data_IF_813282373775
#
_entry.id   IF_813282373775
#
_cell.length_a   1.000
_cell.length_b   1.000
_cell.length_c   1.000
_cell.angle_alpha   90.00
_cell.angle_beta   90.00
_cell.angle_gamma   90.00
#
_symmetry.space_group_name_H-M   'P 1'
#
loop_
_entity.id
_entity.type
_entity.pdbx_description
1 polymer ?
#
# COMPACT_ATOMS: atom_id res chain seq x y z
N UNK A 1 -23.63 3.70 -9.16
CA UNK A 1 -23.35 2.42 -9.69
C UNK A 1 -22.19 2.24 -10.56
N UNK A 2 -22.28 2.43 -11.70
CA UNK A 2 -21.43 1.91 -13.19
C UNK A 2 -20.23 2.92 -12.14
N UNK A 3 -19.42 3.67 -11.87
CA UNK A 3 -18.32 4.16 -11.46
C UNK A 3 -17.70 3.00 -10.11
N UNK A 4 -18.49 2.79 -8.92
CA UNK A 4 -18.40 1.89 -8.09
C UNK A 4 -17.90 0.71 -8.28
N UNK A 5 -18.71 -0.07 -9.59
CA UNK A 5 -18.41 -1.09 -10.54
C UNK A 5 -17.28 -0.71 -10.91
N UNK A 6 -16.77 -0.41 -11.91
CA UNK A 6 -15.57 0.05 -12.67
C UNK A 6 -14.54 0.25 -11.74
N UNK A 7 -14.25 1.19 -10.64
CA UNK A 7 -13.11 1.47 -9.78
C UNK A 7 -13.03 0.27 -8.78
N UNK A 8 -14.20 -1.06 -8.59
CA UNK A 8 -13.92 -2.69 -8.24
C UNK A 8 -12.83 -3.55 -9.27
N UNK A 9 -13.30 -3.35 -10.40
CA UNK A 9 -12.50 -3.88 -11.28
C UNK A 9 -11.72 -3.57 -11.66
N UNK A 10 -11.14 -2.08 -11.81
CA UNK A 10 -9.72 -1.86 -11.36
C UNK A 10 -8.60 -2.36 -10.37
N UNK A 11 -9.35 -1.83 -9.29
CA UNK A 11 -8.77 -2.68 -7.78
C UNK A 11 -8.19 -4.01 -8.01
N UNK A 12 -9.33 -5.29 -8.79
CA UNK A 12 -8.95 -6.38 -8.80
C UNK A 12 -7.92 -6.72 -9.61
N UNK A 13 -8.10 -6.05 -10.77
CA UNK A 13 -7.09 -5.85 -11.82
C UNK A 13 -5.98 -5.67 -11.72
N UNK A 14 -5.19 -4.23 -10.79
CA UNK A 14 -3.98 -3.96 -10.00
C UNK A 14 -3.45 -5.14 -9.36
N UNK A 15 -4.43 -5.56 -8.24
CA UNK A 15 -4.13 -6.64 -7.18
C UNK A 15 -3.47 -7.75 -7.93
N UNK A 16 -4.38 -8.19 -9.21
CA UNK A 16 -3.92 -9.56 -9.62
C UNK A 16 -2.90 -9.48 -10.43
N UNK A 17 -2.77 -8.52 -11.42
CA UNK A 17 -1.42 -7.87 -12.22
C UNK A 17 0.16 -8.10 -10.75
N UNK A 18 -0.32 -7.90 -10.06
CA UNK A 18 0.77 -7.70 -8.86
C UNK A 18 1.34 -8.65 -8.41
N UNK A 19 0.30 -10.12 -8.20
CA UNK A 19 0.37 -11.55 -8.42
C UNK A 19 1.56 -12.28 -8.63
N UNK A 20 1.53 -12.05 -10.41
CA UNK A 20 2.53 -12.93 -11.09
C UNK A 20 3.49 -11.66 -10.81
N UNK A 21 5.01 -12.16 -11.45
CA UNK A 21 5.92 -11.64 -11.20
C UNK A 21 6.43 -10.58 -12.59
N UNK A 22 6.36 -10.04 -12.29
CA UNK A 22 6.64 -8.50 -13.65
C UNK A 22 8.17 -8.63 -13.41
N UNK A 23 8.86 -8.38 -14.71
CA UNK A 23 10.40 -8.69 -14.59
C UNK A 23 11.08 -7.36 -14.82
N UNK A 24 10.51 -6.29 -15.46
CA UNK A 24 11.11 -4.42 -15.14
C UNK A 24 10.60 -4.20 -14.10
N UNK A 25 11.93 -3.55 -13.40
CA UNK A 25 11.28 -2.96 -12.20
C UNK A 25 10.44 -1.55 -12.24
N UNK A 26 10.55 -1.20 -13.44
CA UNK A 26 9.80 0.19 -13.98
C UNK A 26 8.94 0.26 -14.13
N UNK A 27 7.93 -1.42 -14.88
CA UNK A 27 6.98 -1.74 -15.32
C UNK A 27 6.38 -2.08 -13.37
N UNK A 28 6.97 -2.92 -12.78
CA UNK A 28 6.42 -2.79 -11.33
C UNK A 28 6.63 -1.66 -10.93
N UNK A 29 6.84 -0.40 -10.60
CA UNK A 29 7.14 0.55 -9.98
C UNK A 29 5.40 1.32 -10.76
N UNK A 30 5.66 1.37 -12.00
CA UNK A 30 4.19 1.72 -12.66
C UNK A 30 2.72 1.29 -11.95
N UNK A 31 2.96 -0.38 -11.88
CA UNK A 31 1.72 -0.93 -11.73
C UNK A 31 2.10 -0.85 -10.20
N UNK A 32 2.41 -0.46 -9.31
CA UNK A 32 2.55 0.12 -7.81
C UNK A 32 2.01 1.52 -7.66
N UNK A 33 2.25 1.99 -8.66
CA UNK A 33 2.46 3.55 -8.62
C UNK A 33 0.62 3.59 -9.11
N UNK A 34 -0.10 2.82 -10.28
CA UNK A 34 -1.31 2.66 -10.35
C UNK A 34 -2.25 2.01 -8.90
N UNK A 35 -2.04 0.91 -8.81
CA UNK A 35 -2.30 0.22 -7.53
C UNK A 35 -2.64 1.81 -6.45
N UNK A 36 -1.61 2.17 -5.95
CA UNK A 36 -2.06 3.76 -4.65
C UNK A 36 -2.67 4.61 -5.47
N UNK A 37 -2.81 4.95 -6.35
CA UNK A 37 -3.70 5.99 -7.03
C UNK A 37 -5.04 6.03 -6.88
N UNK A 38 -5.44 4.22 -6.74
CA UNK A 38 -7.06 3.88 -7.05
C UNK A 38 -7.21 3.49 -5.21
N UNK A 39 -5.87 3.75 -4.59
CA UNK A 39 -6.37 3.03 -2.89
C UNK A 39 -6.28 4.67 -2.34
N UNK A 40 -5.47 5.47 -3.16
CA UNK A 40 -5.65 7.00 -2.15
C UNK A 40 -6.70 7.66 -1.95
N UNK A 41 -7.99 7.31 -3.32
CA UNK A 41 -9.10 8.00 -3.02
C UNK A 41 -10.10 7.18 -2.41
N UNK A 42 -10.12 5.94 -1.94
CA UNK A 42 -11.17 5.70 -1.25
C UNK A 42 -11.22 5.99 0.61
N UNK A 43 -12.15 6.31 0.56
CA UNK A 43 -12.57 6.19 2.05
C UNK A 43 -12.43 5.15 2.93
N UNK A 44 -12.18 5.68 4.22
CA UNK A 44 -12.00 4.65 5.53
C UNK A 44 -13.32 3.49 6.00
N UNK A 45 -13.29 2.38 5.86
CA UNK A 45 -13.90 1.48 6.18
C UNK A 45 -15.30 1.09 4.67
N UNK A 46 -14.09 0.73 3.73
CA UNK A 46 -15.58 0.82 2.31
C UNK A 46 -16.71 -0.50 2.55
N UNK A 47 -17.52 -0.16 1.74
CA UNK A 47 -18.47 -1.44 1.11
C UNK A 47 -18.03 -2.50 1.22
N UNK A 48 -18.61 -3.85 1.73
CA UNK A 48 -17.88 -5.09 1.49
C UNK A 48 -17.51 -5.79 -0.07
N UNK A 49 -17.92 -5.31 -1.49
CA UNK A 49 -17.55 -5.37 -2.52
C UNK A 49 -16.35 -4.96 -2.76
N UNK A 50 -16.18 -3.31 -2.48
CA UNK A 50 -14.65 -2.66 -2.44
C UNK A 50 -13.66 -3.72 -1.48
N UNK A 51 -14.12 -4.05 -0.78
CA UNK A 51 -13.35 -4.63 0.36
C UNK A 51 -12.78 -5.94 0.04
N UNK A 52 -13.71 -7.03 -0.80
CA UNK A 52 -13.32 -8.01 -1.48
C UNK A 52 -12.22 -7.84 -2.57
N UNK A 53 -12.78 -6.77 -3.32
CA UNK A 53 -11.83 -5.95 -4.68
C UNK A 53 -10.33 -5.89 -4.00
N UNK A 54 -9.86 -5.34 -2.43
CA UNK A 54 -8.84 -5.06 -2.00
C UNK A 54 -8.03 -6.32 -2.05
N UNK A 55 -8.44 -7.54 -2.15
CA UNK A 55 -7.74 -9.09 -1.26
C UNK A 55 -6.77 -9.21 -1.65
N UNK A 56 -6.44 -9.41 -3.49
CA UNK A 56 -5.56 -9.39 -4.46
C UNK A 56 -4.58 -8.40 -4.56
N UNK A 57 -4.55 -7.32 -3.84
CA UNK A 57 -3.95 -6.02 -3.57
C UNK A 57 -2.72 -6.54 -2.27
N UNK A 58 -4.29 -6.75 -1.57
CA UNK A 58 -3.25 -7.32 0.01
C UNK A 58 -2.50 -8.47 0.36
N UNK A 59 -2.99 -9.58 -0.36
CA UNK A 59 -1.87 -10.67 -0.48
C UNK A 59 -0.83 -10.44 -1.30
N UNK A 60 -0.68 -9.86 -2.18
CA UNK A 60 0.20 -9.58 -3.21
C UNK A 60 1.30 -8.75 -2.62
N UNK A 61 0.90 -7.82 -1.77
CA UNK A 61 1.69 -6.64 -1.51
C UNK A 61 2.76 -7.52 -0.28
N UNK A 62 2.22 -8.02 0.61
CA UNK A 62 2.80 -8.81 1.92
C UNK A 62 3.67 -10.33 1.35
N UNK A 63 3.71 -10.38 -0.34
CA UNK A 63 4.52 -11.38 -0.57
C UNK A 63 6.00 -10.95 -0.57
N UNK A 64 6.78 -12.42 -0.22
CA UNK A 64 8.46 -11.76 0.12
C UNK A 64 9.01 -10.84 -1.37
N UNK A 65 8.32 -11.69 -2.40
CA UNK A 65 9.08 -10.78 -3.92
C UNK A 65 8.92 -9.03 -3.40
N UNK A 66 7.75 -9.03 -3.14
CA UNK A 66 7.16 -7.32 -3.37
C UNK A 66 7.93 -6.91 -2.07
N UNK A 67 7.74 -7.29 -0.81
CA UNK A 67 7.73 -6.90 0.64
C UNK A 67 9.28 -6.80 1.01
N UNK A 68 9.67 -7.82 0.33
CA UNK A 68 11.51 -7.87 0.65
C UNK A 68 12.35 -7.65 -0.49
N UNK A 69 11.41 -7.15 -1.75
CA UNK A 69 12.25 -6.73 -3.18
C UNK A 69 13.65 -6.37 -2.87
N UNK A 70 14.97 -6.45 -3.42
CA UNK A 70 16.18 -6.12 -3.44
C UNK A 70 16.12 -4.37 -4.02
N UNK A 71 15.26 -3.87 -4.65
CA UNK A 71 15.27 -2.45 -4.66
C UNK A 71 14.35 -1.71 -3.64
N UNK A 72 15.50 -0.64 -3.15
CA UNK A 72 14.80 -0.18 -2.19
C UNK A 72 13.34 1.02 -2.64
N UNK A 73 13.83 1.55 -3.84
CA UNK A 73 12.37 2.30 -4.14
C UNK A 73 11.64 1.56 -4.76
N UNK A 74 11.24 0.13 -4.59
CA UNK A 74 10.21 -1.02 -5.13
C UNK A 74 9.62 -1.22 -3.81
N UNK A 75 10.15 -1.30 -2.54
CA UNK A 75 10.39 -1.29 -1.24
C UNK A 75 9.25 -0.39 -0.93
N UNK A 76 9.72 0.70 -0.80
CA UNK A 76 9.23 2.43 -0.60
C UNK A 76 7.99 2.60 -0.93
N UNK A 77 7.61 2.12 -2.58
CA UNK A 77 6.54 2.00 -3.44
C UNK A 77 5.29 0.83 -2.61
N UNK A 78 5.86 -0.30 -1.99
CA UNK A 78 4.91 -1.27 -1.67
C UNK A 78 4.34 -0.69 -0.09
N UNK A 79 5.22 -0.32 0.69
CA UNK A 79 4.91 0.57 1.77
C UNK A 79 3.99 1.51 1.60
N UNK A 80 4.07 2.65 0.68
CA UNK A 80 3.13 3.26 0.30
C UNK A 80 1.78 2.77 0.11
N UNK A 81 1.37 2.08 -0.81
CA UNK A 81 0.12 0.85 -0.44
C UNK A 81 0.30 0.48 0.30
N UNK A 82 0.47 -0.36 1.26
CA UNK A 82 0.27 -0.67 2.57
C UNK A 82 -0.02 -0.07 3.47
N UNK A 83 0.76 1.11 3.14
CA UNK A 83 -0.12 2.61 4.25
C UNK A 83 -1.31 2.95 4.13
N UNK A 84 -1.37 3.19 2.35
CA UNK A 84 -2.94 3.42 2.05
C UNK A 84 -4.11 1.99 2.59
N UNK A 85 -3.80 0.89 2.76
CA UNK A 85 -4.80 -0.28 3.00
C UNK A 85 -4.65 -0.11 4.49
N UNK A 86 -4.11 0.16 5.11
CA UNK A 86 -4.26 0.56 6.71
C UNK A 86 -4.95 1.54 6.58
N UNK A 87 -5.16 2.53 6.26
CA UNK A 87 -5.98 3.70 6.22
C UNK A 87 -7.32 3.55 5.96
N UNK A 88 -7.77 2.63 4.71
CA UNK A 88 -8.63 2.30 4.18
C UNK A 88 -9.09 0.71 5.17
N UNK A 89 -8.67 0.07 5.96
CA UNK A 89 -9.11 -1.05 6.76
C UNK A 89 -9.36 -0.52 8.19
N UNK A 90 -8.30 0.65 8.52
CA UNK A 90 -8.74 0.87 9.87
C UNK A 90 -10.32 0.79 10.24
N UNK A 91 -10.75 1.35 11.87
CA UNK A 91 -10.04 0.68 12.97
C UNK A 91 -9.57 -1.01 13.28
N UNK A 92 -10.00 -1.80 11.67
CA UNK A 92 -9.15 -3.20 11.66
C UNK A 92 -8.18 -3.34 11.02
N UNK A 93 -7.20 -4.17 11.37
CA UNK A 93 -6.14 -4.61 11.09
C UNK A 93 -5.85 -5.66 9.87
N UNK A 94 -5.79 -5.20 8.70
CA UNK A 94 -5.37 -6.06 7.19
C UNK A 94 -4.82 -7.16 7.34
N UNK A 95 -3.95 -7.59 8.40
CA UNK A 95 -2.71 -8.64 8.68
C UNK A 95 -2.60 -8.95 9.93
N UNK A 96 -2.48 -9.97 10.24
CA UNK A 96 -1.63 -11.07 11.49
C UNK A 96 -0.33 -9.96 12.03
N UNK A 97 -0.63 -10.03 13.65
CA UNK A 97 0.45 -8.98 14.15
C UNK A 97 1.91 -9.50 14.39
N UNK A 98 2.24 -10.35 13.37
CA UNK A 98 4.03 -10.95 13.09
C UNK A 98 3.74 -10.34 12.16
N UNK A 99 3.20 -9.92 10.98
CA UNK A 99 3.02 -9.52 9.61
C UNK A 99 3.08 -7.58 10.40
N UNK A 100 2.28 -7.15 10.70
CA UNK A 100 1.91 -5.25 10.99
C UNK A 100 3.43 -4.77 11.71
N UNK A 101 4.23 -5.92 12.77
CA UNK A 101 5.43 -5.58 13.28
C UNK A 101 6.27 -5.40 11.93
N UNK A 102 6.49 -6.48 11.19
CA UNK A 102 7.56 -6.37 10.42
C UNK A 102 7.03 -5.07 9.43
N UNK A 103 6.01 -4.74 9.01
CA UNK A 103 5.68 -3.19 8.37
C UNK A 103 5.63 -2.27 8.65
N UNK A 104 5.47 -2.08 10.57
CA UNK A 104 5.61 -0.86 11.21
C UNK A 104 7.26 -0.83 11.14
N UNK A 105 8.02 -1.70 11.48
CA UNK A 105 9.41 -2.13 11.03
C UNK A 105 10.05 -1.21 9.58
N UNK A 106 9.42 -1.74 8.41
CA UNK A 106 9.70 -0.99 7.28
C UNK A 106 9.19 0.35 6.97
N UNK A 107 7.89 0.50 7.70
CA UNK A 107 7.67 2.36 7.89
C UNK A 107 8.79 3.12 8.53
N UNK A 108 9.22 2.41 9.63
CA UNK A 108 10.48 3.51 10.46
C UNK A 108 11.63 3.20 9.33
N UNK A 109 11.94 2.39 8.83
CA UNK A 109 12.96 2.42 7.87
C UNK A 109 12.55 3.53 6.72
N UNK A 110 11.32 3.57 5.95
CA UNK A 110 11.07 4.52 4.81
C UNK A 110 11.19 5.88 5.46
N UNK A 111 10.77 6.67 6.21
CA UNK A 111 11.26 7.83 7.26
C UNK A 111 12.51 8.11 7.34
N UNK A 112 13.41 7.18 6.94
CA UNK A 112 15.15 7.40 6.35
C UNK A 112 14.83 8.51 5.52
N UNK A 113 14.23 8.34 4.03
CA UNK A 113 14.41 8.85 3.16
C UNK A 113 13.65 9.63 2.81
N UNK A 114 12.77 10.29 3.99
CA UNK A 114 12.76 11.81 4.26
C UNK A 114 14.03 12.94 3.89
N UNK A 115 14.95 12.58 4.25
CA UNK A 115 16.51 12.91 4.77
C UNK A 115 17.15 13.30 3.32
N UNK A 116 16.51 12.33 1.98
CA UNK A 116 16.62 12.56 0.32
C UNK A 116 16.42 14.40 0.14
N UNK A 117 15.19 14.87 0.39
CA UNK A 117 14.60 16.31 0.08
C UNK A 117 14.07 16.40 -1.00
N UNK A 118 14.36 15.36 -2.01
CA UNK A 118 13.60 14.85 -3.29
C UNK A 118 13.64 14.10 -3.83
N UNK A 119 12.97 13.46 -4.84
CA UNK A 119 12.78 12.24 -5.84
C UNK A 119 11.39 11.36 -5.43
N UNK A 120 11.60 10.31 -5.73
CA UNK A 120 10.75 9.31 -5.75
C UNK A 120 10.34 8.71 -4.43
N UNK A 121 11.66 8.54 -3.39
CA UNK A 121 11.48 7.60 -2.10
C UNK A 121 10.90 9.25 -1.59
N UNK A 122 11.58 10.42 -1.64
CA UNK A 122 11.18 11.31 -0.72
C UNK A 122 9.59 11.13 -0.84
N UNK A 123 9.23 11.83 -1.73
CA UNK A 123 7.44 11.52 -2.30
C UNK A 123 6.30 10.28 -1.28
N UNK A 124 6.80 9.41 -1.75
CA UNK A 124 6.54 8.09 -0.98
C UNK A 124 6.49 8.23 0.37
N UNK A 125 7.56 8.71 1.12
CA UNK A 125 8.00 8.15 2.36
C UNK A 125 7.09 9.33 3.07
N UNK A 126 6.90 11.09 2.20
CA UNK A 126 6.01 11.63 2.87
C UNK A 126 4.84 11.23 2.76
N UNK A 127 4.26 10.89 1.77
CA UNK A 127 2.99 9.98 1.27
C UNK A 127 2.52 9.43 3.15
N UNK A 128 3.57 8.21 3.31
CA UNK A 128 3.21 7.40 4.53
C UNK A 128 3.09 8.56 5.34
N UNK A 129 3.98 9.30 5.68
CA UNK A 129 4.06 10.29 6.74
C UNK A 129 2.51 10.67 7.15
N UNK A 130 2.27 11.26 5.85
CA UNK A 130 0.63 11.76 6.33
C UNK A 130 -0.18 11.48 6.33
N UNK A 131 -0.22 10.19 6.17
CA UNK A 131 -1.44 8.72 6.40
C UNK A 131 -1.36 8.79 7.59
N UNK A 132 0.16 8.56 8.42
CA UNK A 132 0.32 8.03 10.00
C UNK A 132 -0.11 9.41 10.28
N UNK A 133 0.15 10.93 10.11
CA UNK A 133 -0.45 11.82 10.84
C UNK A 133 -1.84 12.27 10.76
N UNK A 134 -2.58 11.87 9.89
CA UNK A 134 -4.03 12.16 9.78
C UNK A 134 -5.01 11.38 10.67
N UNK A 135 -4.60 10.29 11.01
CA UNK A 135 -5.63 9.60 12.15
C UNK A 135 -5.11 9.05 13.09
N UNK A 136 -5.55 8.89 14.67
CA UNK A 136 -5.23 8.12 15.70
C UNK A 136 -5.36 6.28 15.82
N UNK A 137 -6.67 6.29 14.48
CA UNK A 137 -7.28 4.86 14.49
C UNK A 137 -6.13 3.84 13.49
N UNK A 138 -5.26 4.85 12.55
CA UNK A 138 -3.95 4.41 11.84
C UNK A 138 -3.02 4.08 12.81
N UNK A 139 -2.85 5.21 13.44
CA UNK A 139 -1.86 4.57 15.02
C UNK A 139 -2.10 3.56 15.58
N UNK A 140 -3.51 2.88 15.80
CA UNK A 140 -3.65 2.11 16.28
C UNK A 140 -3.70 0.59 15.80
N UNK A 141 -3.37 0.52 14.44
CA UNK A 141 -3.37 -0.69 13.64
C UNK A 141 -1.39 -0.47 13.69
N UNK A 142 -1.01 -0.07 14.19
CA UNK A 142 1.09 0.50 13.72
C UNK A 142 1.62 -0.16 14.89
N UNK A 143 0.27 -0.17 15.99
CA UNK A 143 1.45 -0.38 17.42
C UNK A 143 0.77 -1.48 17.98
#
# INVERSE_FOLDING_TARGET
MDSERELQHKLIDAGVKLLVPISSTDDLLASLDKLEGLLSVLGQDPFSSIRDALLPSMKALISDRLFRHPTTEVRISVMSCISEVLRITAPHQPYEDEKMKEVFQLTLAAFEKLSLLSGRCYCKALHILEIAARSDAVLSCWT
#
